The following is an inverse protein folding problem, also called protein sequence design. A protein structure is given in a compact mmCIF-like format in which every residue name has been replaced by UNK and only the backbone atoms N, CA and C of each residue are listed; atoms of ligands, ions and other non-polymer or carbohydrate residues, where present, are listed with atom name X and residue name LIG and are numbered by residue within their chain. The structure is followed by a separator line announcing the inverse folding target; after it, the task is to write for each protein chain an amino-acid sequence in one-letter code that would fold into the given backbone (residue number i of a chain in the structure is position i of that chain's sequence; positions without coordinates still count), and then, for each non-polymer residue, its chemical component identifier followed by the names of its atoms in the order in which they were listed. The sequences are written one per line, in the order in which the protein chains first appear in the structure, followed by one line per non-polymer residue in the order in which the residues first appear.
data_IF_194111017613
#
_entry.id   IF_194111017613
#
_cell.length_a   1.000
_cell.length_b   1.000
_cell.length_c   1.000
_cell.angle_alpha   90.00
_cell.angle_beta   90.00
_cell.angle_gamma   90.00
#
_symmetry.space_group_name_H-M   'P 1'
#
loop_
_entity.id
_entity.type
_entity.pdbx_description
1 polymer ?
#
# COMPACT_ATOMS: atom_id res chain seq x y z
N UNK A 1 10.26 -12.58 19.23
CA UNK A 1 10.94 -11.81 18.75
C UNK A 1 10.34 -10.14 19.22
N UNK A 2 10.37 -9.47 18.99
CA UNK A 2 9.99 -7.97 19.32
C UNK A 2 9.33 -7.16 18.23
N UNK A 3 8.49 -6.42 18.78
CA UNK A 3 8.16 -5.29 17.76
C UNK A 3 9.05 -4.58 16.89
N UNK A 4 10.27 -4.04 17.91
CA UNK A 4 11.76 -3.58 17.42
C UNK A 4 11.99 -4.47 16.29
N UNK A 5 12.29 -5.27 16.51
CA UNK A 5 12.94 -6.31 15.88
C UNK A 5 12.42 -6.39 14.18
N UNK A 6 10.91 -6.81 14.70
CA UNK A 6 10.24 -6.89 13.36
C UNK A 6 10.26 -5.53 12.50
N UNK A 7 10.40 -4.10 13.16
CA UNK A 7 10.69 -2.72 12.11
C UNK A 7 12.03 -2.83 11.66
N UNK A 8 12.98 -3.07 12.63
CA UNK A 8 13.88 -2.81 11.97
C UNK A 8 14.37 -4.46 11.00
N UNK A 9 13.42 -5.36 10.81
CA UNK A 9 14.02 -6.36 9.81
C UNK A 9 12.86 -6.03 8.80
N UNK A 10 11.70 -5.39 8.41
CA UNK A 10 10.84 -4.89 7.69
C UNK A 10 11.94 -4.54 6.29
N UNK A 11 11.79 -5.05 5.36
CA UNK A 11 11.90 -4.38 3.77
C UNK A 11 10.90 -4.21 2.81
N UNK A 12 11.48 -3.51 1.90
CA UNK A 12 10.11 -3.06 0.47
C UNK A 12 10.56 -4.38 -0.56
N UNK A 13 10.00 -5.33 -0.86
CA UNK A 13 10.67 -5.94 -1.84
C UNK A 13 9.93 -5.93 -3.55
N UNK A 14 10.12 -5.37 -4.08
CA UNK A 14 10.47 -4.88 -5.70
C UNK A 14 9.98 -6.03 -6.54
N UNK A 15 10.48 -7.27 -6.03
CA UNK A 15 10.17 -8.83 -6.89
C UNK A 15 9.55 -9.72 -6.02
N UNK A 16 8.24 -10.03 -6.02
CA UNK A 16 7.89 -11.20 -5.17
C UNK A 16 7.61 -12.47 -6.55
N UNK A 17 7.03 -13.54 -5.45
CA UNK A 17 6.49 -14.98 -6.24
C UNK A 17 5.54 -14.61 -6.68
N UNK A 18 4.78 -15.54 -7.81
CA UNK A 18 3.39 -15.95 -7.70
C UNK A 18 2.50 -16.45 -6.89
N UNK A 19 3.31 -16.11 -5.78
CA UNK A 19 2.62 -16.79 -4.29
C UNK A 19 1.62 -15.78 -3.63
N UNK A 20 0.64 -15.82 -3.41
CA UNK A 20 -0.11 -14.53 -2.45
C UNK A 20 -1.21 -15.07 -1.75
N UNK A 21 -0.86 -14.61 -0.40
CA UNK A 21 -1.83 -14.94 0.73
C UNK A 21 -3.77 -15.01 0.37
N UNK A 22 -4.40 -15.57 0.41
CA UNK A 22 -5.93 -16.26 0.46
C UNK A 22 -6.13 -14.80 1.28
N UNK A 23 -7.39 -14.77 0.92
CA UNK A 23 -8.63 -13.92 1.58
C UNK A 23 -8.48 -13.88 2.71
N UNK A 24 -9.12 -15.42 3.31
CA UNK A 24 -8.93 -15.45 4.99
C UNK A 24 -7.56 -15.39 5.39
N UNK A 25 -6.26 -15.52 5.05
CA UNK A 25 -5.50 -15.24 5.18
C UNK A 25 -5.09 -14.03 5.49
N UNK A 26 -5.94 -13.01 5.12
CA UNK A 26 -5.52 -11.27 5.05
C UNK A 26 -6.46 -11.08 6.06
N UNK A 27 -7.66 -11.49 7.08
CA UNK A 27 -7.99 -10.93 7.37
C UNK A 27 -7.59 -10.63 9.17
N UNK A 28 -6.73 -11.22 9.58
CA UNK A 28 -6.46 -11.37 10.40
C UNK A 28 -5.83 -9.96 10.67
N UNK A 29 -4.99 -10.08 9.48
CA UNK A 29 -4.05 -8.22 9.14
C UNK A 29 -4.41 -7.38 9.26
N UNK A 30 -6.10 -7.20 8.24
CA UNK A 30 -6.98 -5.96 8.56
C UNK A 30 -7.46 -5.86 9.88
N UNK A 31 -7.56 -6.78 10.30
CA UNK A 31 -8.00 -6.13 11.93
C UNK A 31 -7.39 -6.01 12.58
N UNK A 32 -5.81 -6.29 12.91
CA UNK A 32 -4.65 -6.18 13.63
C UNK A 32 -4.58 -4.61 12.76
N UNK A 33 -4.44 -4.63 11.29
CA UNK A 33 -3.99 -3.05 11.05
C UNK A 33 -4.81 -1.80 11.44
N UNK A 34 -6.49 -2.06 11.68
CA UNK A 34 -7.25 -1.30 12.40
C UNK A 34 -7.42 -0.81 14.03
N UNK A 35 -6.34 -1.23 14.48
CA UNK A 35 -5.94 -1.04 15.53
C UNK A 35 -4.95 0.32 15.80
N UNK A 36 -4.83 0.92 14.59
CA UNK A 36 -4.04 2.50 14.64
C UNK A 36 -4.72 3.27 15.33
N UNK A 37 -3.95 4.31 15.74
CA UNK A 37 -4.61 5.52 16.64
C UNK A 37 -5.18 6.05 15.63
N UNK A 38 -6.66 6.06 15.84
CA UNK A 38 -7.57 6.96 14.92
C UNK A 38 -8.59 7.89 15.91
N UNK A 39 -8.45 9.24 15.98
CA UNK A 39 -9.21 9.98 16.46
C UNK A 39 -10.25 10.06 16.42
N UNK A 40 -11.27 9.76 17.10
CA UNK A 40 -12.76 9.54 17.36
C UNK A 40 -13.38 8.40 16.60
N UNK A 41 -12.57 7.49 16.25
CA UNK A 41 -12.47 6.20 15.60
C UNK A 41 -13.55 6.15 14.24
N UNK A 42 -13.13 6.90 13.59
CA UNK A 42 -13.89 6.81 11.98
C UNK A 42 -13.69 6.25 11.42
N UNK A 43 -12.98 5.63 11.37
CA UNK A 43 -11.98 4.64 10.49
C UNK A 43 -12.55 5.04 8.52
N UNK A 44 -11.52 6.37 8.70
CA UNK A 44 -11.37 7.11 7.44
C UNK A 44 -10.95 6.00 6.03
N UNK A 45 -10.90 5.27 6.25
CA UNK A 45 -10.34 3.82 4.97
C UNK A 45 -11.40 3.06 4.53
N UNK A 46 -10.49 2.05 3.31
CA UNK A 46 -11.15 0.79 3.15
C UNK A 46 -10.18 0.63 2.18
N UNK A 47 -9.57 -0.59 2.05
CA UNK A 47 -8.82 -1.77 1.13
C UNK A 47 -9.56 -2.37 0.34
N UNK A 48 -9.65 -2.55 -1.02
CA UNK A 48 -9.72 -3.17 -1.98
C UNK A 48 -8.49 -4.07 -2.35
N UNK A 49 -8.76 -5.31 -2.78
CA UNK A 49 -8.14 -6.60 -3.04
C UNK A 49 -8.45 -6.87 -4.53
N UNK A 50 -7.26 -6.90 -5.20
CA UNK A 50 -7.13 -6.80 -6.86
C UNK A 50 -6.54 -8.07 -6.99
N UNK A 51 -7.50 -9.21 -7.33
CA UNK A 51 -6.62 -10.46 -8.24
C UNK A 51 -7.08 -10.68 -9.73
N UNK A 52 -6.37 -11.39 -10.26
CA UNK A 52 -6.94 -11.91 -11.63
C UNK A 52 -7.28 -10.74 -13.00
N UNK A 53 -8.37 -10.99 -13.63
CA UNK A 53 -8.25 -9.30 -13.98
C UNK A 53 -8.28 -8.38 -14.04
N UNK A 54 -8.78 -8.28 -12.43
CA UNK A 54 -8.64 -6.74 -12.00
C UNK A 54 -7.76 -5.83 -12.07
N UNK A 55 -6.44 -6.49 -12.01
CA UNK A 55 -4.96 -6.43 -12.19
C UNK A 55 -4.91 -5.71 -13.85
N UNK A 56 -5.17 -6.83 -14.36
CA UNK A 56 -5.38 -6.30 -15.73
C UNK A 56 -5.98 -5.13 -16.15
N UNK A 57 -7.24 -5.18 -15.71
CA UNK A 57 -7.75 -3.32 -15.74
C UNK A 57 -7.08 -2.50 -15.05
N UNK A 58 -6.51 -2.71 -14.10
CA UNK A 58 -5.89 -1.84 -13.49
C UNK A 58 -4.44 -0.87 -14.45
N UNK A 59 -3.93 -1.91 -15.34
CA UNK A 59 -2.98 -2.17 -16.41
C UNK A 59 -3.39 -1.18 -17.35
N UNK A 60 -4.74 -1.56 -18.01
CA UNK A 60 -5.41 -0.22 -19.12
C UNK A 60 -5.53 0.83 -18.48
N UNK A 61 -6.07 0.93 -17.29
CA UNK A 61 -6.08 2.28 -16.82
C UNK A 61 -4.77 2.94 -16.23
N UNK A 62 -3.86 2.32 -16.00
CA UNK A 62 -1.98 2.99 -16.09
C UNK A 62 -1.89 3.36 -17.45
N UNK A 63 -2.13 2.27 -19.00
CA UNK A 63 -1.28 3.07 -19.94
C UNK A 63 -2.77 4.34 -20.30
N UNK A 64 -3.73 3.66 -20.40
CA UNK A 64 -4.63 5.29 -20.62
C UNK A 64 -4.49 6.61 -19.54
N UNK A 65 -3.81 6.21 -18.57
CA UNK A 65 -3.72 7.64 -17.69
C UNK A 65 -2.21 8.16 -18.16
N UNK A 66 -1.62 7.65 -18.40
CA UNK A 66 -0.01 7.89 -18.86
C UNK A 66 0.31 8.43 -20.24
N UNK A 67 -1.13 8.24 -21.20
CA UNK A 67 -1.43 8.67 -22.43
C UNK A 67 0.01 7.92 -23.54
N UNK A 68 0.74 7.13 -23.04
CA UNK A 68 1.66 6.28 -23.75
C UNK A 68 1.16 5.55 -24.63
N UNK A 69 1.41 5.45 -25.73
CA UNK A 69 1.50 4.38 -26.72
C UNK A 69 2.01 3.38 -27.25
N UNK A 70 1.95 2.30 -27.99
CA UNK A 70 2.60 1.09 -28.11
C UNK A 70 3.66 0.65 -26.74
N UNK A 71 4.86 0.59 -27.34
CA UNK A 71 5.60 -0.38 -26.43
C UNK A 71 6.33 0.14 -24.80
N UNK A 72 5.37 1.30 -24.62
CA UNK A 72 5.50 2.42 -23.35
C UNK A 72 3.98 2.32 -22.74
N UNK A 73 2.99 2.22 -23.44
CA UNK A 73 1.73 1.88 -22.91
C UNK A 73 1.73 0.19 -22.41
N UNK A 74 2.05 -0.51 -23.34
CA UNK A 74 2.19 -1.99 -22.53
C UNK A 74 3.04 -1.99 -21.14
N UNK A 75 4.38 -1.34 -21.29
CA UNK A 75 5.19 -1.09 -19.92
C UNK A 75 3.87 -0.77 -18.93
N UNK A 76 3.58 0.00 -19.18
CA UNK A 76 2.44 1.05 -18.04
C UNK A 76 1.49 -0.49 -17.58
N UNK A 77 0.80 -1.01 -18.49
CA UNK A 77 0.19 -1.90 -18.51
C UNK A 77 0.27 -3.01 -17.59
N UNK A 78 1.67 -3.53 -18.29
CA UNK A 78 2.41 -4.43 -17.17
C UNK A 78 2.77 -4.40 -15.66
N UNK A 79 2.32 -3.05 -15.42
CA UNK A 79 3.30 -2.77 -14.19
C UNK A 79 2.41 -4.00 -12.79
N UNK A 80 1.19 -3.97 -12.58
CA UNK A 80 -0.09 -4.31 -12.23
C UNK A 80 0.43 -6.10 -12.16
N UNK A 81 0.83 -7.03 -12.81
CA UNK A 81 0.91 -7.68 -13.07
C UNK A 81 2.70 -8.58 -12.29
N UNK A 82 3.02 -7.32 -11.88
CA UNK A 82 4.28 -8.03 -10.95
C UNK A 82 4.13 -8.40 -9.50
N UNK A 83 2.67 -9.08 -8.95
CA UNK A 83 2.35 -9.88 -8.11
C UNK A 83 1.05 -10.10 -8.65
N UNK A 84 0.98 -11.39 -7.92
CA UNK A 84 -0.92 -12.22 -7.61
C UNK A 84 -1.34 -11.02 -7.12
N UNK A 85 -1.43 -10.60 -6.05
CA UNK A 85 -2.27 -9.90 -5.40
C UNK A 85 -2.00 -8.32 -5.07
N UNK A 86 -2.85 -7.48 -5.63
CA UNK A 86 -2.82 -5.70 -4.77
C UNK A 86 -3.51 -5.51 -4.16
N UNK A 87 -3.22 -4.91 -2.74
CA UNK A 87 -4.42 -4.06 -2.09
C UNK A 87 -4.25 -2.33 -2.25
N UNK A 88 -5.37 -2.36 -2.80
CA UNK A 88 -5.60 -0.58 -2.72
C UNK A 88 -5.80 -0.27 -1.61
N UNK A 89 -5.27 0.92 -1.39
CA UNK A 89 -5.14 1.76 -0.01
C UNK A 89 -5.91 2.70 0.05
N UNK A 90 -7.40 2.97 0.13
CA UNK A 90 -8.65 3.96 -0.18
C UNK A 90 -8.53 4.86 1.16
N UNK A 91 -8.12 6.34 0.86
CA UNK A 91 -8.53 7.16 1.76
C UNK A 91 -10.23 7.27 1.51
N UNK A 92 -11.09 7.31 2.75
CA UNK A 92 -12.51 7.58 2.83
C UNK A 92 -12.60 9.35 4.14
N UNK A 93 -12.60 9.98 3.01
CA UNK A 93 -12.79 11.33 3.93
C UNK A 93 -14.47 11.25 4.41
N UNK A 94 -14.49 11.85 6.04
CA UNK A 94 -15.75 11.56 6.77
C UNK A 94 -15.91 12.87 7.19
N UNK A 95 -16.75 13.45 7.52
CA UNK A 95 -17.11 14.75 7.61
C UNK A 95 -17.05 14.83 9.14
N UNK A 96 -16.04 15.76 9.52
CA UNK A 96 -15.97 16.01 10.71
C UNK A 96 -16.06 17.35 10.96
N UNK A 97 -16.39 18.01 11.82
CA UNK A 97 -15.55 19.35 12.57
C UNK A 97 -14.50 18.89 14.20
N UNK A 98 -13.94 17.95 14.15
CA UNK A 98 -13.29 17.91 15.52
C UNK A 98 -11.93 17.17 14.62
N UNK A 99 -12.36 16.16 13.53
CA UNK A 99 -10.92 15.37 13.23
C UNK A 99 -10.69 15.83 11.30
N UNK A 100 -9.77 16.99 11.21
CA UNK A 100 -9.34 17.24 9.72
C UNK A 100 -8.91 16.43 8.98
N UNK A 101 -9.28 16.77 7.82
CA UNK A 101 -8.73 15.76 6.54
C UNK A 101 -7.10 14.80 6.68
N UNK A 102 -6.45 15.97 7.22
CA UNK A 102 -5.04 15.37 7.02
C UNK A 102 -4.89 14.32 8.23
N UNK A 103 -5.51 15.01 9.53
CA UNK A 103 -5.12 13.52 10.41
C UNK A 103 -5.86 11.77 10.16
N UNK A 104 -6.92 12.38 9.25
CA UNK A 104 -7.65 11.32 8.65
C UNK A 104 -6.73 10.21 8.01
N UNK A 105 -6.31 11.06 6.85
CA UNK A 105 -5.51 10.76 5.67
C UNK A 105 -3.89 9.79 6.76
N UNK A 106 -3.77 10.94 7.54
CA UNK A 106 -2.82 10.02 8.43
C UNK A 106 -3.22 8.54 8.87
N UNK A 107 -4.25 8.35 9.28
CA UNK A 107 -4.84 6.89 9.92
C UNK A 107 -5.04 5.66 8.39
N UNK A 108 -5.50 6.36 7.41
CA UNK A 108 -5.37 5.85 6.44
C UNK A 108 -3.73 5.27 6.53
N UNK A 109 -3.00 5.88 5.84
CA UNK A 109 -1.62 5.73 5.87
C UNK A 109 -0.90 4.80 7.19
N UNK A 110 -1.19 4.94 8.08
CA UNK A 110 -1.34 4.24 9.20
C UNK A 110 -1.44 2.60 8.89
N UNK A 111 -2.70 2.69 8.47
CA UNK A 111 -3.18 1.32 8.04
C UNK A 111 -2.23 0.39 7.04
N UNK A 112 -1.74 1.14 6.24
CA UNK A 112 -0.68 0.60 4.96
C UNK A 112 0.52 0.10 5.87
N UNK A 113 0.85 1.01 6.30
CA UNK A 113 2.15 0.27 7.14
C UNK A 113 2.54 -0.37 7.93
N UNK A 114 1.05 -0.30 8.82
CA UNK A 114 0.98 -1.66 9.88
C UNK A 114 1.06 -3.12 9.20
N UNK A 115 -0.19 -2.82 8.23
CA UNK A 115 0.04 -3.94 7.50
C UNK A 115 0.60 -4.48 6.52
N UNK A 116 2.10 -3.72 5.98
CA UNK A 116 2.97 -3.79 5.18
C UNK A 116 4.00 -4.77 6.16
N UNK A 117 3.95 -4.16 7.34
CA UNK A 117 4.58 -4.79 8.93
C UNK A 117 4.00 -6.32 9.35
N UNK A 118 2.97 -6.33 9.27
CA UNK A 118 2.30 -7.58 9.44
C UNK A 118 2.31 -8.92 8.42
N UNK A 119 2.19 -8.31 7.11
CA UNK A 119 2.62 -9.38 6.30
C UNK A 119 4.13 -9.54 5.99
N UNK A 120 5.03 -8.35 6.27
CA UNK A 120 6.51 -9.16 6.06
C UNK A 120 6.81 -9.95 7.29
N UNK A 121 6.00 -9.40 8.94
CA UNK A 121 6.52 -10.72 9.75
C UNK A 121 5.58 -11.87 9.15
N UNK A 122 4.41 -12.13 8.46
CA UNK A 122 4.35 -13.21 8.05
C UNK A 122 5.04 -13.99 6.68
N UNK A 123 6.32 -13.42 6.54
CA UNK A 123 6.75 -14.12 5.30
C UNK A 123 6.35 -13.38 3.76
N UNK A 124 5.50 -12.61 3.85
CA UNK A 124 5.47 -12.32 2.42
C UNK A 124 6.09 -10.90 2.06
N UNK A 125 6.40 -10.94 0.89
CA UNK A 125 7.19 -9.76 0.19
C UNK A 125 5.90 -8.90 0.00
N UNK A 126 6.59 -7.69 0.25
CA UNK A 126 5.57 -6.23 0.34
C UNK A 126 6.30 -4.85 -0.18
N UNK A 127 5.50 -4.44 -1.08
CA UNK A 127 6.07 -3.28 -1.93
C UNK A 127 4.65 -2.03 -1.62
N UNK A 128 5.24 -1.18 -1.42
CA UNK A 128 4.04 0.23 -1.29
C UNK A 128 3.91 1.41 -2.68
N UNK A 129 3.40 0.75 -3.35
CA UNK A 129 3.53 2.11 -4.63
C UNK A 129 2.56 3.03 -4.76
N UNK A 130 3.27 4.33 -4.40
CA UNK A 130 2.60 4.99 -5.00
C UNK A 130 2.80 5.92 -6.02
N UNK A 131 2.61 7.20 -6.00
CA UNK A 131 2.78 8.63 -7.36
C UNK A 131 1.44 8.61 -7.96
N UNK A 132 1.83 9.84 -9.04
CA UNK A 132 0.62 10.45 -9.50
C UNK A 132 -0.23 9.44 -10.33
N UNK A 133 -0.23 8.26 -10.35
CA UNK A 133 -1.11 7.39 -10.91
C UNK A 133 -2.16 7.44 -10.56
N UNK A 134 -1.90 7.73 -8.99
CA UNK A 134 -3.43 7.38 -7.67
C UNK A 134 -3.88 8.60 -7.96
N UNK A 135 -3.58 9.70 -8.54
CA UNK A 135 -4.63 10.66 -8.37
C UNK A 135 -5.27 11.02 -9.92
N UNK A 136 -4.95 9.94 -11.23
CA UNK A 136 -6.03 10.08 -12.80
C UNK A 136 -6.98 9.69 -12.62
N UNK A 137 -7.94 10.01 -13.70
CA UNK A 137 -9.33 10.04 -13.72
C UNK A 137 -9.51 8.59 -13.75
N UNK A 138 -8.50 7.71 -15.13
CA UNK A 138 -9.18 6.04 -15.29
C UNK A 138 -8.84 5.34 -14.20
N UNK A 139 -8.06 5.65 -13.27
CA UNK A 139 -7.71 4.59 -11.94
C UNK A 139 -8.80 5.19 -11.39
N UNK A 140 -8.85 6.44 -10.99
CA UNK A 140 -10.36 6.08 -10.05
C UNK A 140 -11.47 5.60 -10.37
N UNK A 141 -11.65 5.88 -11.40
CA UNK A 141 -12.87 5.16 -12.24
C UNK A 141 -12.55 3.49 -12.08
N UNK A 142 -11.42 3.02 -12.64
CA UNK A 142 -11.09 1.25 -12.20
C UNK A 142 -11.43 1.23 -10.72
N UNK A 143 -10.83 1.90 -9.75
CA UNK A 143 -11.50 1.79 -8.60
C UNK A 143 -12.91 2.02 -8.00
N UNK A 144 -13.76 2.32 -8.93
CA UNK A 144 -14.69 2.69 -8.48
C UNK A 144 -14.96 3.77 -7.07
N UNK A 145 -14.04 4.63 -7.23
CA UNK A 145 -13.93 5.94 -6.06
C UNK A 145 -15.24 6.73 -5.86
N UNK A 146 -16.17 6.92 -4.78
CA UNK A 146 -16.33 7.74 -4.88
C UNK A 146 -15.44 9.13 -4.42
N UNK A 147 -16.32 10.44 -4.68
CA UNK A 147 -16.27 11.77 -4.47
C UNK A 147 -15.22 11.93 -3.02
N UNK A 148 -15.68 11.45 -2.16
CA UNK A 148 -15.37 12.06 -0.85
C UNK A 148 -14.16 10.60 -0.75
N UNK A 149 -13.45 9.62 -1.38
CA UNK A 149 -12.32 8.73 -2.02
C UNK A 149 -11.05 9.13 -2.39
N UNK A 150 -10.22 9.02 -1.76
CA UNK A 150 -9.10 9.14 -2.35
C UNK A 150 -7.56 7.78 -2.39
N UNK A 151 -7.10 7.20 -3.62
CA UNK A 151 -6.23 6.72 -3.44
C UNK A 151 -4.87 6.76 -3.08
N UNK A 152 -4.53 6.04 -1.62
CA UNK A 152 -2.86 6.14 -1.76
C UNK A 152 -1.84 5.68 -2.17
N UNK A 153 -2.04 4.47 -2.43
CA UNK A 153 -1.45 3.49 -3.01
C UNK A 153 -2.05 2.09 -2.87
N UNK A 154 -0.84 0.92 -3.97
CA UNK A 154 -1.05 -0.22 -3.76
C UNK A 154 0.08 -0.97 -2.92
N UNK A 155 -0.46 -1.90 -2.06
CA UNK A 155 0.59 -3.07 -1.79
C UNK A 155 0.42 -4.30 -2.32
N UNK A 156 1.80 -4.09 -3.51
CA UNK A 156 2.29 -5.28 -4.11
C UNK A 156 2.62 -6.94 -2.88
N UNK A 157 2.20 -7.32 -3.13
CA UNK A 157 2.20 -8.80 -2.35
C UNK A 157 2.26 -9.90 -3.12
N UNK A 158 3.09 -10.32 -2.42
CA UNK A 158 3.49 -11.89 -2.57
C UNK A 158 4.71 -12.91 -2.14
N UNK A 159 5.07 -14.19 -2.27
CA UNK A 159 6.05 -14.63 -1.94
C UNK A 159 7.26 -14.25 -1.86
N UNK A 160 8.39 -14.22 -1.27
CA UNK A 160 9.83 -14.64 -1.14
C UNK A 160 10.35 -15.29 -2.03
N UNK A 161 11.55 -14.30 -3.20
CA UNK A 161 11.76 -15.29 -3.85
C UNK A 161 13.01 -15.83 -3.46
N UNK A 162 13.60 -17.11 -3.66
CA UNK A 162 14.33 -17.61 -2.83
C UNK A 162 15.96 -17.12 -2.45
N UNK A 163 16.55 -15.87 -3.64
CA UNK A 163 17.49 -15.03 -3.39
C UNK A 163 16.60 -13.77 -3.51
N UNK A 164 16.96 -13.46 -2.06
CA UNK A 164 16.44 -11.66 -2.07
C UNK A 164 17.39 -11.16 -1.52
N UNK A 165 17.84 -9.81 -2.19
CA UNK A 165 18.95 -9.46 -1.97
C UNK A 165 18.77 -8.40 -0.95
N UNK A 166 19.58 -8.68 0.41
CA UNK A 166 19.75 -7.65 1.48
C UNK A 166 19.94 -6.51 1.15
N UNK A 167 18.60 -5.79 1.19
CA UNK A 167 19.22 -4.24 1.28
C UNK A 167 20.08 -3.51 2.71
N UNK A 168 20.80 -3.05 1.61
CA UNK A 168 22.25 -2.58 2.85
C UNK A 168 21.67 -1.07 3.57
N UNK A 169 20.71 -1.15 4.86
CA UNK A 169 20.16 0.33 4.87
C UNK A 169 21.16 1.22 5.55
N UNK A 170 21.06 2.27 5.07
CA UNK A 170 22.63 3.34 5.47
C UNK A 170 22.01 3.48 6.91
N UNK A 171 23.00 3.46 7.03
CA UNK A 171 22.91 3.78 9.02
C UNK A 171 22.37 5.29 8.69
N UNK A 172 21.52 5.68 9.90
CA UNK A 172 20.95 6.84 9.95
C UNK A 172 21.87 7.56 10.87
N UNK A 173 21.56 8.79 11.08
CA UNK A 173 22.44 9.53 11.69
C UNK A 173 21.32 9.84 12.67
N UNK A 174 20.52 9.47 13.77
CA UNK A 174 19.20 9.80 14.55
C UNK A 174 19.01 11.01 15.14
N UNK A 175 20.35 11.61 15.89
CA UNK A 175 20.35 13.09 16.03
C UNK A 175 19.87 13.93 15.32
N UNK A 176 19.83 13.58 14.11
CA UNK A 176 18.91 14.59 12.73
C UNK A 176 17.95 14.57 12.81
N UNK A 177 17.14 13.89 13.47
CA UNK A 177 15.75 13.62 13.39
C UNK A 177 15.04 13.32 14.94
N UNK A 178 15.68 14.00 16.00
CA UNK A 178 15.23 13.76 17.47
C UNK A 178 15.91 15.51 17.79
N UNK A 179 15.10 16.54 18.47
CA UNK A 179 15.68 17.58 18.90
C UNK A 179 14.87 17.24 19.98
N UNK A 180 15.67 18.62 21.15
CA UNK A 180 15.33 18.64 22.39
C UNK A 180 14.69 20.27 22.07
N UNK A 181 13.60 20.60 22.66
CA UNK A 181 13.62 22.12 22.71
C UNK A 181 13.81 22.39 24.12
N UNK A 182 14.48 22.85 24.64
CA UNK A 182 15.24 23.73 26.14
C UNK A 182 14.11 24.97 26.47
#
# INVERSE_FOLDING_TARGET
MTALDAVLRRQSHSKVTADAPSRLQLLPYVEAAATVADHSGLKPWRLIELRGDARVRLGAAFAEASGAEGKDAEKAGAKPLRAELLIAVVFVHKPSFKVPAWEQEAVASGVAHTRSLLLDEAGWGVFWRTGVLTRSEPVHRMHELAPNEQLLGWLYVGGLPEKTKSDKRKRLEVGRYLTTLS
#
